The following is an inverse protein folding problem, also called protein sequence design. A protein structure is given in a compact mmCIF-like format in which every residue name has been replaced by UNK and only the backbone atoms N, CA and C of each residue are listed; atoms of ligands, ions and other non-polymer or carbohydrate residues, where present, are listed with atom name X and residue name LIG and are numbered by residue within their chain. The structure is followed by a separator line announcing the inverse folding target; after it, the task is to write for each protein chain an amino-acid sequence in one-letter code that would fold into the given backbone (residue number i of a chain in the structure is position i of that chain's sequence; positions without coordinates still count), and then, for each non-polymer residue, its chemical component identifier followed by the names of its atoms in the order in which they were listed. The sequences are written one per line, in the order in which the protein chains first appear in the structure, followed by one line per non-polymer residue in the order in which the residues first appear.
data_IF_642970556583
#
_entry.id   IF_642970556583
#
_cell.length_a   1.000
_cell.length_b   1.000
_cell.length_c   1.000
_cell.angle_alpha   90.00
_cell.angle_beta   90.00
_cell.angle_gamma   90.00
#
_symmetry.space_group_name_H-M   'P 1'
#
loop_
_entity.id
_entity.type
_entity.pdbx_description
1 polymer ?
#
# COMPACT_ATOMS: atom_id res chain seq x y z
N UNK A 1 -26.87 -30.20 5.43
CA UNK A 1 -25.96 -29.35 5.64
C UNK A 1 -25.03 -29.49 4.17
N UNK A 2 -24.60 -28.51 3.43
CA UNK A 2 -24.02 -28.23 1.92
C UNK A 2 -22.95 -29.17 1.55
N UNK A 3 -22.82 -30.69 1.27
CA UNK A 3 -21.06 -30.90 0.93
C UNK A 3 -19.94 -30.02 1.01
N UNK A 4 -19.03 -29.67 1.21
CA UNK A 4 -17.83 -28.68 1.01
C UNK A 4 -17.20 -28.76 -0.03
N UNK A 5 -17.11 -28.25 -1.08
CA UNK A 5 -16.81 -28.67 -2.34
C UNK A 5 -15.59 -28.03 -2.87
N UNK A 6 -14.56 -29.12 -2.28
CA UNK A 6 -13.27 -28.94 -2.79
C UNK A 6 -12.69 -28.10 -3.90
N UNK A 7 -12.95 -28.66 -4.76
CA UNK A 7 -13.17 -27.71 -6.30
C UNK A 7 -13.05 -26.44 -6.49
N UNK A 8 -14.31 -25.90 -5.71
CA UNK A 8 -14.82 -24.50 -5.89
C UNK A 8 -14.03 -24.10 -5.17
N UNK A 9 -13.58 -24.06 -4.06
CA UNK A 9 -12.86 -23.79 -2.68
C UNK A 9 -11.41 -23.37 -3.52
N UNK A 10 -10.88 -24.33 -4.40
CA UNK A 10 -10.10 -24.21 -4.99
C UNK A 10 -9.62 -23.42 -5.98
N UNK A 11 -10.75 -23.42 -6.82
CA UNK A 11 -10.88 -22.27 -7.96
C UNK A 11 -11.14 -20.84 -7.38
N UNK A 12 -11.94 -20.40 -6.03
CA UNK A 12 -12.16 -20.04 -5.33
C UNK A 12 -11.08 -19.07 -5.03
N UNK A 13 -10.41 -19.72 -4.24
CA UNK A 13 -8.63 -19.02 -4.18
C UNK A 13 -8.38 -18.58 -4.74
N UNK A 14 -7.82 -19.43 -5.78
CA UNK A 14 -7.10 -19.09 -7.34
C UNK A 14 -7.58 -17.91 -7.36
N UNK A 15 -9.08 -17.22 -7.74
CA UNK A 15 -9.87 -16.17 -8.43
C UNK A 15 -9.35 -15.24 -7.56
N UNK A 16 -9.45 -15.26 -6.19
CA UNK A 16 -8.65 -14.26 -5.46
C UNK A 16 -7.32 -14.06 -5.45
N UNK A 17 -6.31 -14.76 -5.95
CA UNK A 17 -4.98 -14.10 -6.50
C UNK A 17 -5.12 -13.43 -7.49
N UNK A 18 -5.87 -14.26 -8.54
CA UNK A 18 -5.68 -13.51 -10.07
C UNK A 18 -6.50 -11.78 -9.90
N UNK A 19 -7.11 -12.09 -8.74
CA UNK A 19 -7.87 -10.87 -8.77
C UNK A 19 -7.07 -9.62 -7.79
N UNK A 20 -6.50 -10.36 -7.07
CA UNK A 20 -5.76 -9.75 -5.68
C UNK A 20 -6.66 -8.73 -4.45
N UNK A 21 -8.07 -9.64 -4.68
CA UNK A 21 -8.91 -9.21 -3.49
C UNK A 21 -8.23 -9.91 -2.09
N UNK A 22 -8.29 -9.15 -1.50
CA UNK A 22 -8.16 -9.61 -0.07
C UNK A 22 -9.15 -9.55 0.70
N UNK A 23 -9.58 -10.90 1.16
CA UNK A 23 -10.48 -11.69 1.93
C UNK A 23 -9.99 -12.62 3.01
N UNK A 24 -9.07 -12.08 3.84
CA UNK A 24 -7.78 -13.11 4.91
C UNK A 24 -8.68 -14.52 5.21
N UNK A 25 -9.76 -13.82 6.19
CA UNK A 25 -10.94 -15.14 6.99
C UNK A 25 -11.31 -15.82 6.39
N UNK A 26 -11.89 -15.39 4.78
CA UNK A 26 -12.23 -16.71 4.00
C UNK A 26 -11.03 -17.93 3.29
N UNK A 27 -10.28 -16.76 3.02
CA UNK A 27 -9.00 -17.80 2.46
C UNK A 27 -8.32 -18.81 3.74
N UNK A 28 -8.14 -17.78 4.88
CA UNK A 28 -7.77 -18.88 5.94
C UNK A 28 -8.87 -20.20 6.03
N UNK A 29 -10.10 -19.80 6.06
CA UNK A 29 -11.72 -20.84 6.30
C UNK A 29 -11.54 -22.19 5.46
N UNK A 30 -11.21 -21.80 3.84
CA UNK A 30 -10.86 -22.90 3.17
C UNK A 30 -9.86 -23.03 2.79
N UNK A 31 -8.99 -23.01 3.11
CA UNK A 31 -7.57 -23.34 2.76
C UNK A 31 -7.21 -24.22 4.31
N UNK A 32 -7.48 -24.12 5.51
CA UNK A 32 -7.57 -25.01 6.34
C UNK A 32 -8.14 -26.20 6.27
N UNK A 33 -9.20 -26.00 5.52
CA UNK A 33 -10.20 -27.10 5.45
C UNK A 33 -9.63 -28.04 4.26
N UNK A 34 -9.18 -27.23 3.35
CA UNK A 34 -8.47 -28.36 1.75
C UNK A 34 -7.13 -28.91 2.52
N UNK A 35 -6.86 -28.27 3.78
CA UNK A 35 -5.23 -28.83 4.11
C UNK A 35 -5.85 -29.91 5.15
N UNK A 36 -7.11 -29.90 5.86
CA UNK A 36 -7.06 -30.73 6.80
C UNK A 36 -7.74 -31.98 5.80
N UNK A 37 -8.71 -31.69 5.01
CA UNK A 37 -8.76 -33.09 3.95
C UNK A 37 -7.65 -32.82 3.14
N UNK A 38 -6.92 -33.39 3.00
CA UNK A 38 -5.95 -33.98 2.19
C UNK A 38 -6.10 -33.12 0.81
N UNK A 39 -6.93 -32.51 0.60
CA UNK A 39 -6.79 -31.89 -1.12
C UNK A 39 -5.77 -31.24 -1.65
N UNK A 40 -5.07 -30.70 -1.12
CA UNK A 40 -3.75 -30.51 -1.34
C UNK A 40 -2.93 -31.00 -2.28
N UNK A 41 -2.66 -32.40 -1.96
CA UNK A 41 -2.25 -33.14 -2.97
C UNK A 41 -2.36 -33.22 -4.83
N UNK A 42 -4.05 -32.48 -4.67
CA UNK A 42 -4.80 -32.70 -5.94
C UNK A 42 -4.58 -31.53 -6.45
N UNK A 43 -3.80 -30.36 -6.31
CA UNK A 43 -3.31 -29.13 -6.65
C UNK A 43 -1.97 -28.97 -7.29
N UNK A 44 -1.59 -29.94 -7.58
CA UNK A 44 -0.54 -29.96 -8.52
C UNK A 44 0.81 -28.55 -8.06
N UNK A 45 0.95 -28.00 -9.24
CA UNK A 45 1.71 -27.28 -9.30
C UNK A 45 1.27 -25.82 -8.20
N UNK A 46 -0.01 -25.70 -8.56
CA UNK A 46 -0.73 -24.63 -7.79
C UNK A 46 -0.74 -24.87 -6.07
N UNK A 47 0.35 -25.71 -5.62
CA UNK A 47 0.16 -26.19 -4.25
C UNK A 47 1.04 -24.61 -3.31
N UNK A 48 2.24 -24.47 -3.96
CA UNK A 48 2.97 -23.31 -3.14
C UNK A 48 2.51 -22.21 -3.38
N UNK A 49 1.63 -21.51 -4.63
CA UNK A 49 1.25 -20.53 -4.17
C UNK A 49 -0.01 -20.46 -3.36
N UNK A 50 -0.81 -21.60 -2.99
CA UNK A 50 -1.72 -21.87 -2.12
C UNK A 50 -1.18 -21.64 -1.03
N UNK A 51 -0.12 -22.35 -0.29
CA UNK A 51 0.56 -22.18 0.64
C UNK A 51 0.98 -21.02 1.01
N UNK A 52 1.38 -20.27 0.05
CA UNK A 52 2.06 -18.59 0.51
C UNK A 52 0.42 -17.94 0.63
N UNK A 53 -0.59 -18.30 -0.08
CA UNK A 53 -1.64 -17.21 0.44
C UNK A 53 -2.02 -17.20 1.52
N UNK A 54 -2.11 -18.61 1.73
CA UNK A 54 -3.11 -19.21 3.03
C UNK A 54 -1.85 -18.87 3.94
N UNK A 55 -0.73 -18.79 4.33
CA UNK A 55 0.16 -18.17 5.14
C UNK A 55 0.03 -17.00 5.18
N UNK A 56 -0.17 -16.08 4.08
CA UNK A 56 -0.07 -14.35 4.14
C UNK A 56 -1.89 -14.61 4.85
N UNK A 57 -2.49 -14.68 4.50
CA UNK A 57 -4.25 -14.72 4.87
C UNK A 57 -4.13 -15.04 7.07
N UNK A 58 -3.30 -16.16 6.65
CA UNK A 58 -3.16 -16.45 8.59
C UNK A 58 -2.35 -15.49 9.05
N UNK A 59 -1.46 -14.84 8.75
CA UNK A 59 -1.00 -14.08 9.44
C UNK A 59 -1.64 -12.47 9.64
N UNK A 60 -2.51 -12.42 8.53
CA UNK A 60 -3.17 -11.23 8.72
C UNK A 60 -4.51 -11.70 9.89
N UNK A 61 -4.88 -12.67 10.35
CA UNK A 61 -6.19 -12.95 10.93
C UNK A 61 -5.38 -13.31 12.26
N UNK A 62 -3.82 -13.05 12.58
CA UNK A 62 -3.47 -14.11 13.56
C UNK A 62 -3.81 -15.34 13.80
N UNK A 63 -4.12 -16.14 12.86
CA UNK A 63 -3.75 -17.57 13.04
C UNK A 63 -2.46 -18.37 12.78
N UNK A 64 -1.32 -17.97 13.87
CA UNK A 64 0.09 -18.27 13.93
C UNK A 64 0.01 -20.23 13.57
N UNK A 65 -0.77 -20.68 13.94
CA UNK A 65 -0.73 -22.26 13.88
C UNK A 65 -0.98 -22.54 11.59
N UNK A 66 -1.39 -21.87 11.91
CA UNK A 66 -2.17 -21.97 9.95
C UNK A 66 -0.96 -21.39 9.13
N UNK A 67 -0.79 -20.36 9.77
CA UNK A 67 0.83 -19.44 9.07
C UNK A 67 1.67 -20.94 8.85
N UNK A 68 2.08 -21.26 9.89
CA UNK A 68 2.96 -22.19 10.57
C UNK A 68 3.45 -23.35 9.62
N UNK A 69 2.19 -23.76 9.77
CA UNK A 69 2.00 -25.20 9.02
C UNK A 69 2.11 -25.10 7.21
N UNK A 70 1.73 -23.31 6.74
CA UNK A 70 2.03 -23.31 5.53
C UNK A 70 3.40 -23.01 5.28
N UNK A 71 4.34 -22.38 6.19
CA UNK A 71 5.57 -21.90 5.91
C UNK A 71 6.64 -22.82 6.03
N UNK A 72 6.13 -24.18 7.00
CA UNK A 72 7.16 -25.70 7.03
C UNK A 72 6.83 -26.03 5.84
N UNK A 73 5.33 -26.26 5.31
CA UNK A 73 5.52 -26.78 3.73
C UNK A 73 6.19 -26.30 2.76
N UNK A 74 6.34 -24.98 2.90
CA UNK A 74 6.76 -24.05 2.04
C UNK A 74 8.50 -23.94 1.83
N UNK A 75 8.77 -24.55 3.31
CA UNK A 75 10.09 -24.49 3.95
C UNK A 75 11.56 -26.36 2.89
N UNK A 76 10.41 -26.72 2.58
CA UNK A 76 10.48 -28.42 2.32
C UNK A 76 11.12 -28.30 0.67
N UNK A 77 10.51 -27.23 0.08
CA UNK A 77 10.93 -27.05 -1.58
C UNK A 77 12.09 -25.89 -1.43
N UNK A 78 11.60 -24.77 -1.27
CA UNK A 78 12.01 -23.09 -1.13
C UNK A 78 13.41 -23.22 0.23
N UNK A 79 14.26 -22.72 0.02
CA UNK A 79 14.90 -22.26 0.93
C UNK A 79 15.42 -21.02 1.02
N UNK A 80 16.44 -20.45 2.20
CA UNK A 80 16.43 -19.04 2.45
C UNK A 80 16.95 -17.64 0.91
N UNK A 81 17.72 -18.92 0.24
CA UNK A 81 17.72 -18.08 -1.34
C UNK A 81 17.07 -17.90 -2.14
N UNK A 82 15.45 -18.36 -2.06
CA UNK A 82 14.38 -17.50 -2.14
C UNK A 82 14.05 -16.02 -1.83
N UNK A 83 14.30 -15.07 -2.65
CA UNK A 83 13.76 -14.08 -1.76
C UNK A 83 12.14 -13.74 -1.64
N UNK A 84 11.18 -14.24 -2.55
CA UNK A 84 10.17 -14.81 -1.85
C UNK A 84 9.60 -15.36 -0.69
N UNK A 85 10.40 -16.23 -0.17
CA UNK A 85 10.43 -17.26 1.28
C UNK A 85 10.74 -16.49 2.04
N UNK A 86 11.93 -15.86 1.89
CA UNK A 86 12.53 -14.59 2.73
C UNK A 86 11.72 -13.63 3.24
N UNK A 87 10.81 -13.10 2.25
CA UNK A 87 9.91 -11.87 2.82
C UNK A 87 8.56 -12.73 3.08
N UNK A 88 8.46 -13.98 3.28
CA UNK A 88 7.34 -14.44 4.20
C UNK A 88 7.66 -14.63 5.54
N UNK A 89 8.83 -14.72 5.82
CA UNK A 89 9.50 -14.93 6.95
C UNK A 89 9.72 -13.50 7.72
N UNK A 90 9.87 -12.48 7.29
CA UNK A 90 9.80 -11.13 7.60
C UNK A 90 8.24 -11.02 7.67
N UNK A 91 7.28 -11.16 6.71
CA UNK A 91 5.97 -11.06 7.54
C UNK A 91 5.62 -11.63 8.84
N UNK A 92 5.95 -12.82 9.08
CA UNK A 92 5.61 -13.97 9.84
C UNK A 92 6.51 -13.07 11.55
N UNK A 93 7.74 -12.55 11.26
CA UNK A 93 8.33 -11.52 12.25
C UNK A 93 7.70 -10.53 12.63
N UNK A 94 6.80 -9.63 11.99
CA UNK A 94 6.30 -8.52 11.82
C UNK A 94 5.19 -8.84 12.18
N UNK A 95 4.30 -9.76 11.97
CA UNK A 95 3.28 -10.77 12.91
C UNK A 95 3.37 -10.93 14.12
N UNK A 96 4.45 -11.01 14.67
CA UNK A 96 4.89 -11.61 15.98
C UNK A 96 5.57 -10.06 16.46
N UNK A 97 5.69 -9.31 16.32
CA UNK A 97 5.83 -7.96 16.86
C UNK A 97 7.46 -7.80 16.98
N UNK A 98 8.07 -8.49 16.40
CA UNK A 98 9.60 -8.44 16.24
C UNK A 98 9.86 -8.02 14.73
N UNK A 99 9.99 -6.59 15.07
CA UNK A 99 10.34 -5.38 13.98
C UNK A 99 11.80 -5.59 13.61
N UNK A 100 12.81 -5.71 14.72
CA UNK A 100 14.00 -5.96 14.23
C UNK A 100 14.43 -6.59 13.73
N UNK A 101 14.14 -8.19 13.78
CA UNK A 101 14.17 -9.13 13.30
C UNK A 101 13.88 -9.07 11.82
N UNK A 102 12.22 -8.38 11.54
CA UNK A 102 11.64 -8.25 10.33
C UNK A 102 12.61 -7.46 9.29
N UNK A 103 13.41 -6.55 9.95
CA UNK A 103 14.16 -5.37 9.05
C UNK A 103 14.86 -5.85 8.81
N UNK A 104 15.66 -6.54 9.75
CA UNK A 104 17.21 -7.34 9.11
C UNK A 104 16.64 -8.30 7.93
N UNK A 105 15.52 -9.07 7.83
CA UNK A 105 15.22 -9.75 6.89
C UNK A 105 14.87 -8.74 5.63
N UNK A 106 14.06 -7.65 5.85
CA UNK A 106 14.45 -7.28 4.33
C UNK A 106 15.43 -6.21 3.89
N UNK A 107 15.98 -5.56 4.89
CA UNK A 107 17.66 -5.27 4.85
C UNK A 107 18.60 -6.17 3.76
N UNK A 108 18.66 -7.59 4.22
CA UNK A 108 19.20 -8.55 3.32
C UNK A 108 18.44 -8.63 1.55
N UNK A 109 17.25 -8.87 1.90
CA UNK A 109 16.90 -8.89 0.02
C UNK A 109 16.95 -7.78 -0.60
N UNK A 110 16.76 -6.16 0.27
CA UNK A 110 17.45 -5.10 -0.79
C UNK A 110 18.91 -4.67 -0.54
N UNK A 111 19.51 -5.86 -0.14
CA UNK A 111 21.15 -5.47 -0.29
C UNK A 111 20.88 -6.33 -1.81
N UNK A 112 20.42 -7.69 -1.99
CA UNK A 112 20.74 -8.81 -2.87
C UNK A 112 19.72 -8.11 -4.36
N UNK A 113 18.89 -7.31 -4.11
CA UNK A 113 17.63 -6.78 -4.92
C UNK A 113 16.65 -5.80 -4.52
N UNK A 114 17.99 -4.62 -4.61
CA UNK A 114 17.55 -3.19 -4.32
C UNK A 114 16.18 -2.71 -4.91
N UNK A 115 15.96 -3.43 -6.43
CA UNK A 115 14.82 -3.52 -7.28
C UNK A 115 13.45 -4.03 -6.44
N UNK A 116 13.67 -4.78 -5.42
CA UNK A 116 12.72 -5.41 -5.01
C UNK A 116 11.15 -4.99 -4.42
N UNK A 117 10.22 -4.53 -5.23
CA UNK A 117 8.98 -3.85 -5.11
C UNK A 117 8.12 -4.25 -3.62
N UNK A 118 8.18 -5.75 -3.08
CA UNK A 118 7.81 -5.96 -2.23
C UNK A 118 8.10 -6.45 -0.95
N UNK A 119 9.23 -6.24 -0.73
CA UNK A 119 10.26 -6.01 0.31
C UNK A 119 10.57 -4.63 0.54
N UNK A 120 10.45 -3.78 -0.48
CA UNK A 120 10.64 -2.24 -0.20
C UNK A 120 9.45 -1.59 0.42
N UNK A 121 7.90 -2.32 -0.35
CA UNK A 121 6.73 -1.46 0.58
C UNK A 121 6.98 -1.97 2.06
N UNK A 122 7.19 -3.28 2.20
CA UNK A 122 7.20 -3.99 3.55
C UNK A 122 8.42 -2.93 4.36
N UNK A 123 9.59 -2.79 4.10
CA UNK A 123 10.12 -1.72 4.62
C UNK A 123 9.80 -0.69 5.28
N UNK A 124 9.00 0.36 4.03
CA UNK A 124 8.41 1.24 4.24
C UNK A 124 7.45 1.26 5.43
N UNK A 125 6.44 -0.03 5.15
CA UNK A 125 5.47 -0.36 6.57
C UNK A 125 6.12 -0.31 7.66
N UNK A 126 7.22 -1.05 8.09
CA UNK A 126 8.14 -1.09 9.28
C UNK A 126 8.58 0.32 9.73
N UNK A 127 8.79 0.93 8.93
CA UNK A 127 9.79 2.33 9.15
C UNK A 127 8.27 3.35 9.64
N UNK A 128 7.08 3.02 8.99
CA UNK A 128 6.10 3.83 9.43
C UNK A 128 5.56 3.61 10.65
N UNK A 129 5.58 1.77 11.02
CA UNK A 129 4.97 1.55 12.30
C UNK A 129 5.98 1.93 13.37
N UNK A 130 7.76 2.55 13.38
CA UNK A 130 8.30 2.87 13.89
C UNK A 130 8.35 4.49 14.35
N UNK A 131 7.51 5.08 13.63
CA UNK A 131 7.36 6.61 13.13
C UNK A 131 8.74 7.37 13.01
N UNK A 132 9.45 6.38 12.32
CA UNK A 132 11.02 6.76 11.89
C UNK A 132 10.46 7.61 10.44
N UNK A 133 10.01 8.94 10.44
CA UNK A 133 9.64 9.60 9.37
C UNK A 133 10.81 9.97 8.25
N UNK A 134 12.11 10.19 8.77
CA UNK A 134 12.96 11.10 8.24
C UNK A 134 13.78 9.37 7.08
N UNK A 135 14.12 8.56 7.68
CA UNK A 135 14.29 6.87 7.51
C UNK A 135 13.24 6.92 6.21
N UNK A 136 11.71 6.89 6.10
CA UNK A 136 10.65 6.54 5.34
C UNK A 136 10.68 7.91 4.28
N UNK A 137 10.99 8.81 4.37
CA UNK A 137 11.14 9.76 3.17
C UNK A 137 12.13 9.15 2.06
N UNK A 138 13.41 8.76 2.41
CA UNK A 138 14.69 8.05 1.95
C UNK A 138 14.48 6.95 1.28
N UNK A 139 13.37 6.12 2.13
CA UNK A 139 12.92 4.67 1.58
C UNK A 139 11.64 4.81 0.36
N UNK A 140 10.91 5.78 0.65
CA UNK A 140 9.90 6.32 -0.11
C UNK A 140 10.49 6.88 -1.32
N UNK A 141 11.42 8.15 -1.20
CA UNK A 141 12.07 8.76 -2.90
C UNK A 141 13.12 7.47 -3.60
N UNK A 142 13.74 6.88 -2.67
CA UNK A 142 14.31 6.04 -3.19
C UNK A 142 13.73 4.49 -4.36
N UNK A 143 12.38 4.23 -3.85
CA UNK A 143 11.46 3.53 -3.89
C UNK A 143 10.45 3.71 -5.73
N UNK A 144 10.51 5.18 -5.31
CA UNK A 144 9.68 6.25 -6.56
C UNK A 144 10.65 6.27 -7.42
N UNK A 145 12.16 6.73 -7.76
CA UNK A 145 12.82 6.36 -8.71
C UNK A 145 12.62 4.87 -9.39
N UNK A 146 12.37 4.33 -8.99
CA UNK A 146 12.32 2.88 -9.49
C UNK A 146 10.71 2.74 -10.03
N UNK A 147 9.45 2.98 -8.95
CA UNK A 147 8.04 2.27 -9.12
C UNK A 147 7.51 4.01 -9.67
N UNK A 148 7.73 4.61 -10.34
CA UNK A 148 7.17 5.96 -10.29
C UNK A 148 5.59 6.42 -10.90
N UNK A 149 5.22 4.67 -11.10
CA UNK A 149 3.61 4.80 -11.11
C UNK A 149 3.14 4.54 -10.33
N UNK A 150 3.56 4.42 -8.83
CA UNK A 150 2.95 4.09 -7.60
C UNK A 150 2.10 5.05 -6.90
N UNK A 151 0.99 5.35 -7.10
CA UNK A 151 0.28 6.93 -6.18
C UNK A 151 0.35 6.58 -5.14
N UNK A 152 0.11 4.88 -4.85
CA UNK A 152 -0.25 5.71 -3.27
C UNK A 152 1.10 5.95 -2.60
N UNK A 153 2.12 4.94 -3.12
CA UNK A 153 3.30 5.35 -2.55
C UNK A 153 3.65 7.03 -2.68
N UNK A 154 3.61 7.84 -3.76
CA UNK A 154 3.54 9.20 -3.78
C UNK A 154 2.74 9.89 -2.49
N UNK A 155 1.49 9.30 -2.60
CA UNK A 155 0.60 9.77 -1.20
C UNK A 155 1.43 10.08 0.01
N UNK A 156 1.87 8.97 0.43
CA UNK A 156 2.33 8.37 1.59
C UNK A 156 3.44 9.45 1.42
N UNK A 157 4.37 9.51 0.49
CA UNK A 157 5.24 10.46 1.08
C UNK A 157 4.85 12.07 0.98
N UNK A 158 3.86 12.44 0.44
CA UNK A 158 2.75 13.97 0.10
C UNK A 158 2.68 14.11 1.72
N UNK A 159 1.99 13.16 2.32
CA UNK A 159 1.75 13.16 3.85
C UNK A 159 2.64 13.16 4.66
N UNK A 160 3.82 12.59 4.51
CA UNK A 160 4.85 13.35 5.68
C UNK A 160 5.61 14.51 5.22
N UNK A 161 5.64 14.78 3.69
CA UNK A 161 5.89 16.59 4.28
C UNK A 161 5.30 17.19 4.65
N UNK A 162 3.69 16.93 4.11
CA UNK A 162 2.64 17.53 4.85
C UNK A 162 2.72 17.60 6.53
N UNK A 163 3.17 16.67 7.27
CA UNK A 163 3.14 16.58 8.45
C UNK A 163 4.48 17.14 9.02
N UNK A 164 5.51 17.29 8.08
CA UNK A 164 6.87 18.24 8.33
C UNK A 164 6.80 19.82 7.97
N UNK A 165 5.94 20.36 7.08
CA UNK A 165 5.24 21.64 6.88
C UNK A 165 6.28 21.95 5.33
N UNK A 166 6.66 20.76 4.85
CA UNK A 166 7.55 20.63 3.74
C UNK A 166 6.52 21.21 2.08
N UNK A 167 5.83 22.09 2.74
CA UNK A 167 4.89 22.28 1.31
C UNK A 167 5.43 21.71 -0.72
N UNK A 168 6.15 22.87 -0.73
CA UNK A 168 6.71 22.41 -1.70
C UNK A 168 7.11 21.35 -2.25
N UNK A 169 8.02 20.28 -1.57
CA UNK A 169 7.92 18.90 -1.79
C UNK A 169 6.39 17.84 -2.21
N UNK A 170 5.84 18.27 -0.99
CA UNK A 170 4.39 18.13 -1.14
C UNK A 170 3.49 18.33 -2.39
N UNK A 171 3.45 19.40 -2.86
CA UNK A 171 2.81 20.05 -4.31
C UNK A 171 3.21 19.15 -4.94
N UNK A 172 4.49 19.14 -5.45
CA UNK A 172 5.68 18.10 -6.31
C UNK A 172 4.75 16.44 -6.59
N UNK A 173 4.67 16.21 -5.12
CA UNK A 173 4.33 14.44 -4.93
C UNK A 173 2.75 14.87 -5.28
N UNK A 174 2.31 15.83 -5.14
CA UNK A 174 0.81 15.84 -5.58
C UNK A 174 0.49 16.30 -7.48
N UNK A 175 1.72 17.23 -7.75
CA UNK A 175 1.48 16.90 -9.38
C UNK A 175 1.84 15.41 -9.76
N UNK A 176 3.00 14.64 -9.49
CA UNK A 176 2.75 13.08 -10.07
C UNK A 176 1.84 12.56 -9.62
N UNK A 177 1.26 12.21 -8.65
CA UNK A 177 -0.84 11.66 -7.93
C UNK A 177 -1.50 12.19 -9.15
N UNK A 178 -1.72 13.74 -9.64
CA UNK A 178 -3.09 13.63 -10.56
C UNK A 178 -2.49 13.63 -11.97
N UNK A 179 -1.37 13.84 -12.53
CA UNK A 179 -0.96 12.95 -13.60
C UNK A 179 -1.24 11.28 -13.63
N UNK A 180 -1.05 10.63 -12.30
CA UNK A 180 -1.31 9.03 -12.54
C UNK A 180 -2.77 8.76 -11.86
N UNK A 181 -3.67 9.93 -11.64
CA UNK A 181 -5.06 9.21 -11.30
C UNK A 181 -5.35 10.84 -11.62
N UNK A 182 -6.08 11.16 -13.04
CA UNK A 182 -6.75 12.69 -13.36
C UNK A 182 -7.77 12.78 -13.76
N UNK A 183 -9.06 11.39 -13.55
CA UNK A 183 -9.84 11.80 -13.02
C UNK A 183 -10.56 11.28 -11.62
N UNK A 184 -9.49 11.87 -10.40
CA UNK A 184 -9.77 11.46 -9.06
C UNK A 184 -9.89 12.94 -8.77
N UNK A 185 -10.80 13.58 -8.14
CA UNK A 185 -10.85 14.91 -7.84
C UNK A 185 -10.38 15.25 -6.47
N UNK A 186 -9.87 14.40 -5.53
CA UNK A 186 -9.57 14.23 -4.16
C UNK A 186 -7.86 15.08 -4.55
N UNK A 187 -7.68 14.23 -4.83
CA UNK A 187 -5.81 14.75 -5.23
C UNK A 187 -5.92 16.51 -5.90
N UNK A 188 -6.64 16.48 -7.12
CA UNK A 188 -6.98 18.00 -7.53
C UNK A 188 -7.23 18.95 -6.03
N UNK A 189 -7.85 18.45 -5.29
CA UNK A 189 -8.51 19.14 -4.04
C UNK A 189 -7.23 19.30 -3.03
N UNK A 190 -6.34 18.36 -2.25
CA UNK A 190 -4.97 17.89 -1.67
C UNK A 190 -4.15 19.04 -2.56
N UNK A 191 -3.83 18.94 -3.51
CA UNK A 191 -3.04 20.42 -4.20
C UNK A 191 -3.50 21.69 -4.38
N UNK A 192 -4.95 21.66 -4.54
CA UNK A 192 -5.54 23.06 -4.32
C UNK A 192 -5.11 23.77 -2.77
N UNK A 193 -5.14 22.86 -1.74
CA UNK A 193 -5.11 23.57 -0.42
C UNK A 193 -3.48 23.73 -0.58
N UNK A 194 -2.67 23.03 -0.70
CA UNK A 194 -1.34 23.27 -0.46
C UNK A 194 -0.90 24.39 -1.18
N UNK A 195 -1.54 24.49 -2.63
CA UNK A 195 -1.07 25.72 -2.93
C UNK A 195 -1.61 26.80 -2.71
N UNK A 196 -2.47 27.18 -2.07
CA UNK A 196 -3.37 28.23 -1.25
C UNK A 196 -2.53 28.56 -0.07
N UNK A 197 -2.32 27.43 0.58
CA UNK A 197 -1.19 27.32 1.91
C UNK A 197 -0.05 27.88 1.66
N UNK A 198 0.96 27.53 0.54
CA UNK A 198 1.73 28.41 -0.47
C UNK A 198 1.60 29.95 -0.52
N UNK A 199 0.37 30.37 -1.00
CA UNK A 199 0.16 31.42 -1.15
C UNK A 199 -0.16 31.82 -2.86
N UNK A 200 -0.02 30.53 -3.51
CA UNK A 200 -0.45 30.57 -4.59
C UNK A 200 -1.01 30.53 -5.72
N UNK A 201 -1.87 31.83 -5.02
CA UNK A 201 -3.99 31.39 -5.63
C UNK A 201 -4.15 31.34 -6.17
N UNK A 202 -3.69 32.14 -7.50
CA UNK A 202 -3.98 31.90 -9.56
C UNK A 202 -4.18 30.14 -9.53
N UNK A 203 -3.42 29.22 -8.78
CA UNK A 203 -2.77 28.18 -9.01
C UNK A 203 -4.24 27.28 -8.64
N UNK A 204 -3.98 27.92 -7.10
CA UNK A 204 -4.98 26.97 -5.99
C UNK A 204 -6.21 27.34 -6.51
N UNK A 205 -7.01 28.76 -7.19
CA UNK A 205 -8.35 29.06 -7.72
C UNK A 205 -8.50 27.86 -9.09
N UNK A 206 -7.74 27.72 -9.69
CA UNK A 206 -7.68 26.52 -11.05
C UNK A 206 -7.98 25.42 -10.93
N UNK A 207 -7.04 24.81 -9.69
CA UNK A 207 -7.45 23.44 -9.17
C UNK A 207 -8.53 23.50 -8.64
N UNK A 208 -9.09 24.17 -7.51
CA UNK A 208 -10.60 24.71 -6.88
C UNK A 208 -11.26 24.29 -8.32
N UNK A 209 -11.47 25.30 -9.14
CA UNK A 209 -12.17 25.04 -10.17
C UNK A 209 -12.40 23.68 -10.90
N UNK A 210 -11.27 23.01 -11.14
CA UNK A 210 -10.84 21.87 -11.63
C UNK A 210 -11.97 20.46 -10.79
N UNK A 211 -11.84 20.94 -9.08
CA UNK A 211 -12.27 20.10 -8.28
C UNK A 211 -14.03 19.96 -9.16
N UNK A 212 -14.63 21.19 -9.12
CA UNK A 212 -16.01 21.27 -8.85
C UNK A 212 -16.36 20.92 -10.13
N UNK A 213 -15.45 20.96 -11.77
CA UNK A 213 -15.80 19.98 -12.87
C UNK A 213 -15.83 18.76 -12.55
N UNK A 214 -15.16 17.89 -11.67
CA UNK A 214 -15.23 16.59 -11.71
C UNK A 214 -16.28 16.27 -10.44
N UNK A 215 -16.56 17.33 -9.79
CA UNK A 215 -17.37 17.05 -8.87
C UNK A 215 -17.95 18.07 -7.97
N UNK A 216 -19.08 18.31 -8.51
CA UNK A 216 -20.26 19.43 -8.92
C UNK A 216 -20.18 19.69 -7.20
N UNK A 217 -21.17 19.12 -6.33
CA UNK A 217 -20.86 18.90 -5.15
C UNK A 217 -20.00 18.99 -4.06
N UNK A 218 -18.83 19.30 -4.53
CA UNK A 218 -17.46 18.95 -3.53
C UNK A 218 -17.37 20.57 -2.89
N UNK A 219 -18.40 20.42 -1.18
CA UNK A 219 -18.74 21.89 -0.48
C UNK A 219 -16.93 22.26 0.00
N UNK A 220 -15.87 21.78 0.12
CA UNK A 220 -14.64 21.93 0.79
C UNK A 220 -13.92 22.88 -0.69
N UNK A 221 -14.12 22.21 -1.99
CA UNK A 221 -13.87 23.12 -3.19
C UNK A 221 -14.24 24.50 -3.09
N UNK A 222 -15.52 24.45 -2.92
CA UNK A 222 -16.58 26.10 -3.15
C UNK A 222 -16.13 27.03 -1.63
N UNK A 223 -15.75 26.06 -0.60
CA UNK A 223 -14.75 26.98 0.63
C UNK A 223 -13.62 27.31 -0.03
N UNK A 224 -13.15 26.68 -0.42
CA UNK A 224 -11.51 26.92 -1.23
C UNK A 224 -11.35 28.55 -2.39
N UNK A 225 -12.73 28.37 -3.14
CA UNK A 225 -12.75 29.61 -4.09
C UNK A 225 -13.23 30.86 -3.32
N UNK A 226 -14.12 30.81 -2.30
CA UNK A 226 -14.41 31.70 -1.18
C UNK A 226 -13.00 32.13 -0.55
N UNK A 227 -12.37 31.49 0.07
CA UNK A 227 -11.12 31.83 0.65
C UNK A 227 -10.29 32.12 -0.39
N UNK A 228 -10.01 32.14 -1.63
CA UNK A 228 -9.24 32.50 -2.58
C UNK A 228 -9.36 34.10 -3.35
N UNK A 229 -10.37 34.28 -3.27
CA UNK A 229 -10.93 35.51 -3.58
C UNK A 229 -11.07 36.30 -2.06
N UNK A 230 -11.23 36.38 -1.25
CA UNK A 230 -11.35 36.91 0.03
C UNK A 230 -9.67 37.12 0.03
N UNK A 231 -8.80 36.28 -0.23
CA UNK A 231 -7.36 36.45 -0.12
C UNK A 231 -6.67 37.57 -0.74
N UNK A 232 -7.15 36.97 -2.67
CA UNK A 232 -6.96 37.86 -3.51
C UNK A 232 -7.40 39.58 -3.15
N UNK A 233 -8.93 39.72 -3.12
CA UNK A 233 -9.09 40.98 -2.98
C UNK A 233 -8.63 41.83 -1.81
N UNK A 234 -7.99 41.37 -0.84
CA UNK A 234 -7.31 41.99 0.64
C UNK A 234 -5.80 42.56 -0.09
N UNK A 235 -4.95 41.85 -1.51
CA UNK A 235 -4.10 42.01 -2.15
C UNK A 235 -4.03 43.13 -2.65
N UNK A 236 -5.18 42.89 -3.91
CA UNK A 236 -5.69 44.15 -4.42
C UNK A 236 -5.80 45.71 -3.66
N UNK A 237 -6.91 45.67 -2.50
CA UNK A 237 -7.59 46.64 -2.21
C UNK A 237 -6.22 47.39 -1.18
N UNK A 238 -4.45 47.09 -1.16
CA UNK A 238 -3.48 47.66 0.04
C UNK A 238 -3.12 48.58 -1.20
N UNK A 239 -3.26 48.64 -2.36
CA UNK A 239 -2.15 49.84 -3.20
C UNK A 239 -2.67 50.67 -3.45
#
# INVERSE_FOLDING_TARGET
MSKFNHKEAAEELQHYRLTNERNSEKVCHLGARLIKDNYTAKLGDAIWPFYEQVAIAALDVQDFSLADTCIDKLKTRFTEKSLRFRRLLGMRFEAQGKLDEAQEVYDTILQEDDTNMLASKRQIALLKTRNKESDMIEALTKYLDTYYDDHEAWLELCDIYLSKYMYDQAAYCCEEIIILQPSNHVFFLKYAEILYTLNHLPLALKHYCKVLELCTDNVRSLYGLQLVNKQTMKVTGRN
#
